data_IF_857892854241
#
_entry.id   IF_857892854241
#
_cell.length_a   1.000
_cell.length_b   1.000
_cell.length_c   1.000
_cell.angle_alpha   90.00
_cell.angle_beta   90.00
_cell.angle_gamma   90.00
#
_symmetry.space_group_name_H-M   'P 1'
#
loop_
_entity.id
_entity.type
_entity.pdbx_description
1 polymer ?
#
# COMPACT_ATOMS: atom_id res chain seq x y z
N UNK A 1 -15.22 -26.06 23.81
CA UNK A 1 -15.61 -25.69 22.78
C UNK A 1 -14.35 -24.21 22.43
N UNK A 2 -14.54 -23.35 23.81
CA UNK A 2 -13.65 -22.13 23.36
C UNK A 2 -11.62 -22.25 23.01
N UNK A 3 -11.49 -22.87 23.32
CA UNK A 3 -9.73 -22.70 23.10
C UNK A 3 -9.95 -23.06 21.76
N UNK A 4 -10.64 -23.71 20.95
CA UNK A 4 -10.68 -24.33 19.63
C UNK A 4 -10.81 -22.95 18.66
N UNK A 5 -12.04 -22.20 19.12
CA UNK A 5 -12.45 -20.85 18.44
C UNK A 5 -11.33 -19.84 18.92
N UNK A 6 -10.66 -19.72 19.50
CA UNK A 6 -9.68 -19.22 20.40
C UNK A 6 -8.10 -18.90 19.64
N UNK A 7 -8.16 -20.68 19.24
CA UNK A 7 -6.86 -20.76 18.22
C UNK A 7 -7.15 -20.32 16.74
N UNK A 8 -8.18 -20.39 16.19
CA UNK A 8 -8.67 -20.06 14.83
C UNK A 8 -8.60 -18.60 14.76
N UNK A 9 -9.13 -17.46 15.68
CA UNK A 9 -9.55 -16.09 16.33
C UNK A 9 -7.60 -15.69 16.25
N UNK A 10 -7.21 -16.43 16.41
CA UNK A 10 -5.65 -16.11 16.86
C UNK A 10 -4.58 -15.74 15.76
N UNK A 11 -4.81 -17.24 14.85
CA UNK A 11 -4.46 -17.56 13.50
C UNK A 11 -4.59 -16.48 12.33
N UNK A 12 -6.35 -16.16 12.53
CA UNK A 12 -6.94 -15.28 11.59
C UNK A 12 -6.62 -13.71 11.30
N UNK A 13 -6.69 -13.05 12.90
CA UNK A 13 -6.13 -12.18 13.14
C UNK A 13 -4.81 -11.80 12.81
N UNK A 14 -3.69 -12.97 13.15
CA UNK A 14 -2.18 -12.93 12.65
C UNK A 14 -2.07 -13.01 10.61
N UNK A 15 -3.07 -13.80 10.37
CA UNK A 15 -3.61 -13.07 8.77
C UNK A 15 -3.78 -12.47 8.25
N UNK A 16 -4.69 -11.24 9.21
CA UNK A 16 -4.59 -9.86 8.68
C UNK A 16 -3.79 -8.60 9.10
N UNK A 17 -3.14 -9.07 10.02
CA UNK A 17 -1.97 -8.04 10.08
C UNK A 17 -0.96 -8.41 8.61
N UNK A 18 -0.47 -9.82 8.15
CA UNK A 18 0.48 -10.15 7.13
C UNK A 18 -0.15 -9.77 6.03
N UNK A 19 -1.45 -9.44 5.73
CA UNK A 19 -1.93 -9.38 4.87
C UNK A 19 -2.10 -7.37 4.20
N UNK A 20 -2.19 -7.01 5.46
CA UNK A 20 -2.10 -5.78 5.66
C UNK A 20 -0.51 -4.96 5.57
N UNK A 21 0.31 -5.76 6.38
CA UNK A 21 1.49 -5.28 5.66
C UNK A 21 1.91 -6.24 4.37
N UNK A 22 1.88 -6.89 4.05
CA UNK A 22 1.89 -7.22 2.47
C UNK A 22 1.45 -6.24 1.48
N UNK A 23 0.39 -5.62 1.48
CA UNK A 23 -0.73 -4.15 0.58
C UNK A 23 0.63 -3.20 1.09
N UNK A 24 0.57 -2.93 2.05
CA UNK A 24 1.35 -1.73 2.86
C UNK A 24 2.74 -1.32 2.29
N UNK A 25 3.81 -2.96 1.88
CA UNK A 25 4.89 -3.16 1.28
C UNK A 25 4.93 -2.86 0.04
N UNK A 26 3.84 -3.37 -0.66
CA UNK A 26 3.59 -3.63 -2.10
C UNK A 26 4.97 -2.98 -3.29
N UNK A 27 5.54 -3.44 -3.68
CA UNK A 27 6.35 -2.24 -4.66
C UNK A 27 5.61 -2.62 -6.23
N UNK A 28 5.97 -1.89 -7.16
CA UNK A 28 5.76 -1.99 -8.87
C UNK A 28 6.99 -1.28 -9.58
N UNK A 29 6.90 -1.72 -10.52
CA UNK A 29 8.20 -1.33 -10.96
C UNK A 29 7.53 -0.69 -12.15
N UNK A 30 8.18 0.44 -12.67
CA UNK A 30 8.46 1.63 -13.35
C UNK A 30 9.44 1.21 -14.48
N UNK A 31 9.20 0.79 -15.55
CA UNK A 31 10.86 1.17 -16.28
C UNK A 31 10.48 2.61 -17.42
N UNK A 32 11.47 3.09 -17.36
CA UNK A 32 12.03 4.40 -18.38
C UNK A 32 12.53 4.22 -19.37
N UNK A 33 13.04 4.46 -20.20
CA UNK A 33 13.41 4.47 -21.45
C UNK A 33 15.10 3.91 -21.14
N UNK A 34 15.56 5.81 -20.49
CA UNK A 34 16.48 5.67 -19.87
C UNK A 34 16.81 5.97 -18.46
N UNK A 35 17.94 6.42 -18.13
CA UNK A 35 18.38 7.08 -16.66
C UNK A 35 18.06 8.16 -17.01
N UNK A 36 18.33 8.69 -17.95
CA UNK A 36 17.79 11.08 -17.57
C UNK A 36 16.77 10.79 -17.82
N UNK A 37 15.51 10.11 -18.39
CA UNK A 37 14.47 10.36 -18.08
C UNK A 37 13.83 10.76 -16.52
N UNK A 38 14.99 9.43 -14.83
CA UNK A 38 14.49 9.75 -14.03
C UNK A 38 15.34 11.11 -13.66
N UNK A 39 16.91 11.17 -13.90
CA UNK A 39 17.47 12.45 -13.40
C UNK A 39 16.23 13.83 -13.46
N UNK A 40 15.63 13.82 -14.84
CA UNK A 40 14.61 14.96 -15.41
C UNK A 40 13.81 15.15 -13.71
N UNK A 41 12.77 13.69 -13.61
CA UNK A 41 11.80 13.93 -12.86
C UNK A 41 12.07 14.08 -11.53
N UNK A 42 13.56 13.60 -11.30
CA UNK A 42 14.16 14.23 -9.61
C UNK A 42 14.27 15.67 -9.68
N UNK A 43 14.57 16.12 -11.20
CA UNK A 43 14.73 17.71 -11.05
C UNK A 43 13.60 18.84 -11.19
N UNK A 44 12.65 17.87 -12.23
CA UNK A 44 11.20 18.19 -11.50
C UNK A 44 10.74 18.67 -10.21
N UNK A 45 10.42 17.56 -9.67
CA UNK A 45 10.23 17.27 -7.88
C UNK A 45 11.16 18.11 -7.11
N UNK A 46 12.72 18.61 -7.47
CA UNK A 46 13.37 19.37 -6.61
C UNK A 46 12.88 21.24 -6.80
N UNK A 47 12.50 21.31 -8.10
CA UNK A 47 13.13 22.60 -8.18
C UNK A 47 11.76 23.03 -9.09
N UNK A 48 10.79 21.88 -9.92
CA UNK A 48 9.61 22.83 -10.66
C UNK A 48 8.02 22.18 -9.89
N UNK A 49 8.35 21.33 -8.65
CA UNK A 49 7.02 20.78 -7.87
C UNK A 49 6.41 21.77 -7.02
N UNK A 50 5.60 22.21 -7.65
CA UNK A 50 4.79 22.95 -6.16
C UNK A 50 3.98 21.83 -4.87
N UNK A 51 4.24 21.52 -3.84
CA UNK A 51 4.21 20.67 -2.97
C UNK A 51 2.53 21.51 -2.19
N UNK A 52 2.24 20.91 -1.24
CA UNK A 52 1.19 21.29 -0.17
C UNK A 52 1.94 20.55 1.13
N UNK A 53 1.71 21.27 2.13
CA UNK A 53 2.22 20.74 3.54
C UNK A 53 1.78 19.20 3.94
N UNK A 54 0.29 18.81 3.14
CA UNK A 54 -0.59 17.53 3.45
C UNK A 54 0.31 16.54 2.96
N UNK A 55 1.10 16.25 1.65
CA UNK A 55 1.87 15.87 0.49
C UNK A 55 3.36 15.86 0.59
N UNK A 56 4.35 17.10 1.47
CA UNK A 56 5.35 17.04 1.41
C UNK A 56 6.15 16.00 1.97
N UNK A 57 6.05 14.94 3.38
CA UNK A 57 6.43 13.69 3.20
C UNK A 57 6.68 13.07 2.20
N UNK A 58 5.50 12.65 1.77
CA UNK A 58 5.47 11.37 0.63
C UNK A 58 6.50 11.92 -0.78
N UNK A 59 5.85 13.23 -1.16
CA UNK A 59 7.09 13.74 -2.01
C UNK A 59 8.87 13.63 -2.12
N UNK A 60 9.36 13.92 -0.33
CA UNK A 60 10.23 13.72 0.17
C UNK A 60 10.77 12.59 -0.14
N UNK A 61 10.03 11.53 0.47
CA UNK A 61 10.20 10.17 0.68
C UNK A 61 10.51 9.74 -1.22
N UNK A 62 9.38 10.35 -1.65
CA UNK A 62 9.94 10.03 -3.18
C UNK A 62 11.26 10.07 -3.85
N UNK A 63 11.29 11.90 -3.83
CA UNK A 63 12.62 11.69 -4.29
C UNK A 63 13.84 11.37 -3.61
N UNK A 64 13.82 10.46 -2.35
CA UNK A 64 14.93 9.81 -2.08
C UNK A 64 14.77 8.49 -2.48
N UNK A 65 13.74 7.77 -2.35
CA UNK A 65 13.83 6.44 -3.09
C UNK A 65 14.14 6.89 -4.71
N UNK A 66 14.20 7.04 -5.38
CA UNK A 66 14.29 7.95 -6.92
C UNK A 66 15.58 8.13 -6.90
N UNK A 67 16.39 8.99 -6.10
CA UNK A 67 17.67 9.23 -5.76
C UNK A 67 18.47 8.02 -5.60
N UNK A 68 17.78 7.29 -4.42
CA UNK A 68 18.63 5.71 -4.02
C UNK A 68 18.87 5.25 -5.40
N UNK A 69 17.51 4.49 -5.74
CA UNK A 69 17.58 3.36 -6.80
C UNK A 69 18.16 4.36 -8.02
N UNK A 70 18.23 5.43 -8.69
CA UNK A 70 19.20 5.61 -9.82
C UNK A 70 20.67 5.63 -9.47
N UNK A 71 20.97 5.77 -8.13
CA UNK A 71 22.33 5.56 -8.12
C UNK A 71 22.82 4.27 -8.43
N UNK A 72 22.17 3.04 -8.57
CA UNK A 72 22.42 1.78 -8.46
C UNK A 72 21.94 1.36 -10.14
N UNK A 73 21.20 1.93 -10.68
CA UNK A 73 21.25 2.38 -12.36
C UNK A 73 22.65 2.24 -12.92
N UNK A 74 23.08 1.18 -13.41
CA UNK A 74 24.48 1.22 -13.98
C UNK A 74 24.09 2.00 -15.58
N UNK A 75 25.30 2.33 -16.23
CA UNK A 75 25.43 3.12 -17.34
C UNK A 75 25.00 2.17 -18.59
N UNK A 76 25.21 1.03 -18.16
CA UNK A 76 25.13 -0.48 -19.22
C UNK A 76 23.74 -0.68 -19.26
N UNK A 77 22.74 -0.73 -18.19
CA UNK A 77 21.29 -1.28 -18.17
C UNK A 77 20.51 -0.79 -19.02
N UNK A 78 20.07 -1.37 -19.76
CA UNK A 78 19.29 -0.96 -21.36
C UNK A 78 17.65 -0.26 -20.54
N UNK A 79 16.95 -0.76 -19.73
CA UNK A 79 16.29 -0.75 -18.74
C UNK A 79 16.44 -0.08 -17.61
N UNK A 80 16.04 1.34 -17.18
CA UNK A 80 15.73 1.97 -15.85
C UNK A 80 15.21 1.61 -14.96
N UNK A 81 14.87 0.59 -14.50
CA UNK A 81 13.79 0.47 -13.41
C UNK A 81 13.47 0.54 -11.88
N UNK A 82 12.56 1.53 -11.86
CA UNK A 82 12.55 1.94 -10.27
C UNK A 82 11.13 1.23 -9.45
N UNK A 83 11.81 0.55 -8.53
CA UNK A 83 10.47 0.20 -7.86
C UNK A 83 10.07 1.23 -6.58
N UNK A 84 8.66 1.28 -6.64
CA UNK A 84 7.51 2.64 -6.17
C UNK A 84 6.77 1.56 -5.07
N UNK A 85 6.20 2.24 -3.96
CA UNK A 85 4.82 1.54 -3.04
C UNK A 85 3.82 2.48 -3.48
N UNK A 86 2.75 1.89 -3.26
CA UNK A 86 1.43 2.04 -3.71
C UNK A 86 0.98 3.93 -3.48
N UNK A 87 1.60 4.11 -2.29
CA UNK A 87 1.50 5.84 -2.29
C UNK A 87 2.12 6.43 -2.67
N UNK A 88 3.61 6.24 -2.84
CA UNK A 88 4.88 6.38 -3.68
C UNK A 88 4.50 6.69 -5.42
N UNK A 89 3.99 5.81 -5.77
CA UNK A 89 3.14 5.93 -7.13
C UNK A 89 2.23 7.05 -7.37
N UNK A 90 1.29 6.77 -6.97
CA UNK A 90 0.68 7.63 -7.27
C UNK A 90 0.74 9.40 -6.78
N UNK A 91 1.98 9.43 -5.55
CA UNK A 91 2.28 10.54 -5.39
C UNK A 91 3.14 11.10 -7.07
N UNK A 92 3.68 10.25 -7.27
CA UNK A 92 4.72 10.41 -8.97
C UNK A 92 3.55 10.51 -10.22
N UNK A 93 2.45 10.08 -10.25
CA UNK A 93 1.63 10.42 -10.81
C UNK A 93 1.23 11.89 -11.17
N UNK A 94 0.41 12.05 -9.27
CA UNK A 94 0.05 13.29 -9.54
C UNK A 94 0.64 14.81 -9.82
N UNK A 95 1.97 14.35 -9.46
CA UNK A 95 3.18 15.31 -9.65
C UNK A 95 3.21 15.33 -11.13
N UNK A 96 3.21 14.11 -12.17
CA UNK A 96 3.37 14.28 -13.53
C UNK A 96 2.15 15.16 -13.85
N UNK A 97 1.12 14.99 -13.37
CA UNK A 97 0.02 15.41 -14.10
C UNK A 97 -0.20 16.82 -13.96
N UNK A 98 0.61 17.91 -13.28
CA UNK A 98 0.39 18.93 -12.74
C UNK A 98 2.20 19.62 -13.29
N UNK A 99 2.69 18.66 -14.02
CA UNK A 99 3.89 19.57 -14.54
C UNK A 99 3.57 20.42 -15.80
N UNK A 100 4.02 21.47 -15.61
CA UNK A 100 3.98 23.34 -16.17
C UNK A 100 5.25 22.92 -16.85
N UNK A 101 5.74 23.04 -18.17
CA UNK A 101 6.35 23.75 -18.75
C UNK A 101 6.97 24.52 -19.89
N UNK A 102 7.53 24.43 -21.09
CA UNK A 102 8.02 25.09 -22.37
C UNK A 102 8.67 24.09 -22.96
N UNK A 103 7.92 24.43 -24.54
CA UNK A 103 8.83 23.42 -25.26
C UNK A 103 8.30 22.03 -25.84
N UNK A 104 7.71 22.13 -26.93
CA UNK A 104 7.12 20.32 -27.40
C UNK A 104 7.96 19.24 -27.31
N UNK A 105 9.27 19.63 -27.19
CA UNK A 105 10.56 18.41 -27.19
C UNK A 105 10.22 17.91 -25.14
N UNK A 106 10.15 18.98 -24.42
CA UNK A 106 9.96 18.54 -22.74
C UNK A 106 8.65 18.17 -22.61
N UNK A 107 7.62 18.86 -23.84
CA UNK A 107 6.25 17.96 -23.35
C UNK A 107 5.95 16.40 -24.30
N UNK A 108 6.60 16.26 -24.82
CA UNK A 108 7.18 14.56 -25.11
C UNK A 108 7.46 14.09 -24.26
N UNK A 109 8.65 14.29 -23.52
CA UNK A 109 9.50 13.51 -22.55
C UNK A 109 8.44 13.49 -21.19
N UNK A 110 7.83 14.42 -20.62
CA UNK A 110 6.59 13.89 -19.80
C UNK A 110 5.52 13.32 -20.04
N UNK A 111 4.97 13.54 -21.63
CA UNK A 111 4.30 12.54 -21.42
C UNK A 111 4.68 11.05 -21.37
N UNK A 112 5.75 10.76 -22.14
CA UNK A 112 6.04 9.70 -22.37
C UNK A 112 6.12 8.95 -21.15
N UNK A 113 6.79 9.77 -19.66
CA UNK A 113 6.84 9.15 -18.52
C UNK A 113 5.70 8.93 -17.64
N UNK A 114 4.29 10.15 -17.96
CA UNK A 114 3.12 10.11 -17.67
C UNK A 114 2.37 8.67 -18.05
N UNK A 115 2.62 8.04 -19.71
CA UNK A 115 2.31 7.13 -20.00
C UNK A 115 2.38 5.51 -19.21
N UNK A 116 3.81 5.89 -19.30
CA UNK A 116 4.68 4.38 -18.57
C UNK A 116 3.74 4.74 -17.24
N UNK A 117 3.99 5.73 -16.20
CA UNK A 117 3.82 5.69 -14.72
C UNK A 117 2.39 5.29 -14.64
N UNK A 118 1.29 5.69 -15.57
CA UNK A 118 -0.30 5.74 -16.18
C UNK A 118 -0.54 4.18 -16.39
N UNK A 119 0.18 3.44 -16.55
CA UNK A 119 0.02 2.29 -16.74
C UNK A 119 0.31 1.61 -15.94
N UNK A 120 1.40 1.44 -15.00
CA UNK A 120 1.90 0.78 -14.02
C UNK A 120 0.56 1.60 -12.47
N UNK A 121 -0.01 2.71 -12.74
CA UNK A 121 -0.73 2.56 -11.36
C UNK A 121 -2.03 1.93 -11.97
N UNK A 122 -2.78 1.93 -13.08
CA UNK A 122 -3.84 1.29 -13.23
C UNK A 122 -3.92 0.12 -12.93
N UNK A 123 -2.56 -0.56 -12.85
CA UNK A 123 -2.09 -1.97 -12.74
C UNK A 123 -1.94 -2.50 -11.42
N UNK A 124 -1.38 -1.55 -10.30
CA UNK A 124 -1.27 -1.28 -9.24
C UNK A 124 -2.86 -0.97 -8.59
N UNK A 125 -3.69 -0.16 -8.88
CA UNK A 125 -4.70 0.08 -8.36
C UNK A 125 -5.21 -1.06 -8.73
N UNK A 126 -5.33 -2.03 -9.37
CA UNK A 126 -6.58 -3.02 -9.78
C UNK A 126 -5.80 -4.29 -8.55
N UNK A 127 -4.07 -4.41 -8.50
CA UNK A 127 -3.57 -5.71 -7.67
C UNK A 127 -3.90 -4.86 -6.17
N UNK A 128 -3.96 -3.94 -5.89
CA UNK A 128 -3.83 -3.10 -4.69
C UNK A 128 -6.03 -3.21 -4.24
N UNK A 129 -6.74 -3.59 -5.06
CA UNK A 129 -7.80 -3.20 -4.74
C UNK A 129 -8.38 -4.35 -4.41
N UNK A 130 -7.67 -6.03 -4.88
CA UNK A 130 -8.24 -6.98 -4.98
C UNK A 130 -7.65 -7.56 -3.52
N UNK A 131 -6.12 -7.11 -3.55
CA UNK A 131 -5.58 -7.15 -2.21
C UNK A 131 -6.68 -6.39 -0.12
N UNK A 132 -7.14 -5.30 -0.69
CA UNK A 132 -8.03 -4.80 0.08
C UNK A 132 -9.27 -5.54 0.42
N UNK A 133 -10.16 -6.01 -0.48
CA UNK A 133 -10.86 -6.67 -0.45
C UNK A 133 -10.58 -8.42 0.09
N UNK A 134 -9.68 -8.79 0.10
CA UNK A 134 -9.16 -10.35 0.56
C UNK A 134 -8.64 -9.41 2.24
N UNK A 135 -8.31 -8.47 2.69
CA UNK A 135 -8.00 -7.97 3.91
C UNK A 135 -9.47 -8.23 4.72
N UNK A 136 -10.17 -7.57 3.40
CA UNK A 136 -11.60 -7.24 4.04
C UNK A 136 -12.60 -8.27 4.52
N UNK A 137 -12.70 -9.53 3.75
CA UNK A 137 -13.52 -10.62 3.77
C UNK A 137 -12.44 -11.47 5.23
N UNK A 138 -11.56 -11.36 5.15
CA UNK A 138 -10.76 -11.72 6.49
C UNK A 138 -11.31 -11.10 8.08
N UNK A 139 -11.32 -9.81 7.80
CA UNK A 139 -12.17 -8.70 8.45
C UNK A 139 -13.06 -9.45 9.24
N UNK A 140 -14.36 -9.57 8.06
CA UNK A 140 -15.19 -10.00 8.17
C UNK A 140 -15.96 -11.61 8.83
N UNK A 141 -14.83 -12.47 8.56
CA UNK A 141 -14.74 -13.30 8.98
C UNK A 141 -14.29 -13.46 10.88
N UNK A 142 -13.37 -12.79 10.80
CA UNK A 142 -12.62 -12.35 12.30
C UNK A 142 -13.71 -11.62 13.08
N UNK A 143 -14.67 -10.86 12.50
CA UNK A 143 -15.78 -10.57 13.54
C UNK A 143 -16.72 -11.17 13.57
N UNK A 144 -17.00 -12.04 12.45
CA UNK A 144 -18.05 -13.42 12.64
C UNK A 144 -17.75 -14.48 13.96
N UNK A 145 -16.39 -14.76 14.02
CA UNK A 145 -15.86 -15.06 14.98
C UNK A 145 -15.10 -15.19 16.18
N UNK A 146 -15.19 -13.78 16.51
CA UNK A 146 -15.93 -12.72 17.93
C UNK A 146 -17.30 -12.91 18.45
N UNK A 147 -17.81 -12.82 17.44
CA UNK A 147 -19.26 -12.85 17.99
C UNK A 147 -19.80 -14.33 18.10
N UNK A 148 -18.70 -15.38 17.79
CA UNK A 148 -19.51 -16.42 18.07
C UNK A 148 -18.47 -17.01 19.76
N UNK A 149 -17.69 -16.59 19.72
CA UNK A 149 -16.74 -16.81 21.17
C UNK A 149 -17.73 -15.80 22.14
N UNK A 150 -18.32 -14.65 21.60
CA UNK A 150 -19.05 -13.87 22.91
C UNK A 150 -19.92 -14.82 23.04
N UNK A 151 -20.93 -14.83 22.19
CA UNK A 151 -22.74 -15.76 22.25
C UNK A 151 -21.98 -16.95 23.24
N UNK A 152 -21.15 -17.52 22.94
CA UNK A 152 -20.07 -18.92 23.72
C UNK A 152 -20.19 -18.67 25.19
N UNK A 153 -19.88 -17.37 25.67
CA UNK A 153 -19.43 -16.95 26.98
C UNK A 153 -20.66 -16.87 27.78
N UNK A 154 -21.54 -16.01 26.71
CA UNK A 154 -22.77 -15.48 27.52
C UNK A 154 -23.71 -17.19 27.82
N UNK A 155 -23.40 -18.38 27.46
CA UNK A 155 -24.59 -19.19 27.80
C UNK A 155 -23.85 -20.10 28.48
N UNK A 156 -22.23 -20.05 28.52
CA UNK A 156 -21.70 -20.99 29.78
C UNK A 156 -21.95 -20.04 31.05
N UNK A 157 -21.75 -18.32 31.09
CA UNK A 157 -22.16 -17.69 32.29
C UNK A 157 -23.84 -18.08 32.79
N UNK A 158 -24.94 -18.68 32.22
CA UNK A 158 -25.65 -18.73 32.86
C UNK A 158 -26.07 -19.98 33.33
N UNK A 159 -25.69 -20.76 32.41
CA UNK A 159 -25.57 -22.52 32.91
C UNK A 159 -24.70 -22.50 34.80
N UNK A 160 -24.23 -21.76 35.30
CA UNK A 160 -23.66 -21.81 36.49
C UNK A 160 -24.69 -22.28 37.58
N UNK A 161 -24.70 -23.37 38.36
CA UNK A 161 -25.83 -23.56 39.08
C UNK A 161 -25.64 -22.83 40.54
N UNK A 162 -26.66 -21.85 40.47
CA UNK A 162 -27.14 -21.71 41.62
C UNK A 162 -27.17 -22.39 42.96
N UNK A 163 -25.84 -22.53 43.74
CA UNK A 163 -25.79 -23.20 44.83
C UNK A 163 -26.69 -22.70 45.69
N UNK A 164 -27.94 -23.56 46.36
CA UNK A 164 -29.01 -23.40 47.09
C UNK A 164 -28.07 -23.49 48.62
N UNK A 165 -27.47 -22.73 48.95
CA UNK A 165 -27.48 -22.89 50.39
C UNK A 165 -28.21 -22.65 51.33
N UNK A 166 -29.51 -23.48 51.65
CA UNK A 166 -30.55 -22.75 52.74
C UNK A 166 -30.56 -24.15 53.36
N UNK A 167 -29.65 -24.44 54.53
CA UNK A 167 -29.85 -25.46 55.37
C UNK A 167 -29.15 -25.04 56.42
N UNK A 168 -30.30 -24.17 57.56
CA UNK A 168 -30.10 -24.70 59.40
C UNK A 168 -29.47 -23.61 59.34
#
# INVERSE_FOLDING_TARGET
>A
MSKKLETKRKELSTKVDELQVAAAERTFDIKFEDRKMIKTLMEHLNKGYSWKTSNAAVIVTLYDQLKTQNKEITQNDLDAVISLRGHELNALYQALLNVEGTGIESARKFITMLTHVGETVSNAMTELADMNKEISEAHKELAELDAQINGAEEVESELEPVTDETSK
#
